data_IF_924830441257
#
_entry.id   IF_924830441257
#
_cell.length_a   1.000
_cell.length_b   1.000
_cell.length_c   1.000
_cell.angle_alpha   90.00
_cell.angle_beta   90.00
_cell.angle_gamma   90.00
#
_symmetry.space_group_name_H-M   'P 1'
#
loop_
_entity.id
_entity.type
_entity.pdbx_description
1 polymer ?
#
# COMPACT_ATOMS: atom_id res chain seq x y z
N UNK A 1 -19.46 -19.40 -28.06
CA UNK A 1 -18.89 -21.04 -28.45
C UNK A 1 -19.08 -21.14 -26.62
N UNK A 2 -19.24 -22.80 -26.92
CA UNK A 2 -19.34 -23.24 -25.25
C UNK A 2 -17.54 -23.53 -25.21
N UNK A 3 -17.01 -23.60 -24.16
CA UNK A 3 -15.35 -24.21 -23.99
C UNK A 3 -15.82 -25.83 -23.85
N UNK A 4 -15.02 -26.47 -24.12
CA UNK A 4 -15.21 -27.66 -23.39
C UNK A 4 -14.85 -27.67 -22.28
N UNK A 5 -14.98 -28.82 -20.86
CA UNK A 5 -15.09 -29.02 -19.15
C UNK A 5 -13.27 -28.99 -19.27
N UNK A 6 -12.40 -29.50 -20.09
CA UNK A 6 -11.08 -29.46 -20.24
C UNK A 6 -10.82 -27.94 -19.82
N UNK A 7 -10.83 -27.74 -20.81
CA UNK A 7 -10.06 -25.99 -21.53
C UNK A 7 -10.80 -24.87 -20.27
N UNK A 8 -12.17 -25.39 -19.45
CA UNK A 8 -12.39 -24.71 -18.34
C UNK A 8 -11.64 -24.81 -17.44
N UNK A 9 -12.26 -26.04 -17.18
CA UNK A 9 -10.70 -26.10 -15.82
C UNK A 9 -9.41 -25.87 -15.81
N UNK A 10 -8.66 -25.65 -16.66
CA UNK A 10 -7.28 -25.31 -17.09
C UNK A 10 -7.09 -23.97 -17.15
N UNK A 11 -8.44 -22.88 -17.65
CA UNK A 11 -8.49 -21.40 -17.62
C UNK A 11 -8.99 -21.15 -15.91
N UNK A 12 -9.71 -21.82 -15.10
CA UNK A 12 -9.87 -21.23 -13.72
C UNK A 12 -8.63 -21.55 -13.08
N UNK A 13 -7.72 -22.87 -13.39
CA UNK A 13 -6.60 -22.78 -12.47
C UNK A 13 -5.36 -22.21 -13.11
N UNK A 14 -5.32 -21.79 -14.46
CA UNK A 14 -4.52 -20.40 -14.55
C UNK A 14 -4.19 -19.47 -14.30
N UNK A 15 -5.76 -18.88 -14.23
CA UNK A 15 -6.48 -17.48 -13.78
C UNK A 15 -6.14 -17.19 -11.87
N UNK A 16 -6.44 -18.38 -11.46
CA UNK A 16 -6.43 -18.58 -10.10
C UNK A 16 -4.66 -18.67 -9.81
N UNK A 17 -4.02 -19.14 -10.25
CA UNK A 17 -3.19 -19.00 -9.89
C UNK A 17 -2.31 -17.83 -10.44
N UNK A 18 -2.41 -17.19 -11.42
CA UNK A 18 -1.64 -16.04 -12.10
C UNK A 18 -2.34 -14.27 -11.37
N UNK A 19 -3.52 -14.45 -11.19
CA UNK A 19 -4.60 -13.79 -10.98
C UNK A 19 -5.30 -13.30 -9.88
N UNK A 20 -5.61 -14.34 -9.54
CA UNK A 20 -5.54 -14.78 -7.72
C UNK A 20 -6.98 -14.94 -7.91
N UNK A 21 -8.00 -15.62 -9.21
CA UNK A 21 -9.26 -14.94 -8.98
C UNK A 21 -10.59 -16.17 -9.35
N UNK A 22 -11.35 -16.38 -8.23
CA UNK A 22 -12.39 -17.33 -8.42
C UNK A 22 -13.07 -17.10 -9.16
N UNK A 23 -13.23 -18.64 -10.51
CA UNK A 23 -14.30 -18.62 -11.22
C UNK A 23 -15.00 -20.02 -10.46
N UNK A 24 -15.22 -19.99 -9.26
CA UNK A 24 -16.45 -21.08 -9.03
C UNK A 24 -17.22 -21.51 -10.21
N UNK A 25 -18.00 -22.25 -10.22
CA UNK A 25 -18.83 -23.70 -11.03
C UNK A 25 -20.06 -22.47 -11.88
N UNK A 26 -20.40 -21.64 -10.74
CA UNK A 26 -21.96 -20.33 -11.04
C UNK A 26 -20.55 -19.07 -11.62
N UNK A 27 -19.69 -19.18 -11.73
CA UNK A 27 -18.78 -18.24 -12.71
C UNK A 27 -18.20 -18.64 -14.06
N UNK A 28 -18.23 -19.97 -14.11
CA UNK A 28 -18.47 -20.59 -14.92
C UNK A 28 -18.20 -19.99 -16.45
N UNK A 29 -19.70 -19.51 -16.75
CA UNK A 29 -20.39 -18.87 -18.26
C UNK A 29 -19.16 -17.45 -17.99
N UNK A 30 -19.17 -16.59 -17.15
CA UNK A 30 -18.49 -15.38 -16.88
C UNK A 30 -16.56 -15.56 -17.95
N UNK A 31 -16.17 -16.63 -17.15
CA UNK A 31 -14.76 -17.16 -17.65
C UNK A 31 -15.17 -17.29 -19.00
N UNK A 32 -15.56 -18.19 -19.55
CA UNK A 32 -15.38 -18.61 -20.92
C UNK A 32 -16.18 -17.24 -21.39
N UNK A 33 -17.07 -16.34 -21.01
CA UNK A 33 -16.98 -15.35 -22.22
C UNK A 33 -15.48 -14.75 -22.05
N UNK A 34 -15.05 -13.77 -20.97
CA UNK A 34 -13.50 -13.06 -20.59
C UNK A 34 -12.53 -13.86 -21.66
N UNK A 35 -12.35 -15.23 -21.49
CA UNK A 35 -11.31 -15.93 -22.34
C UNK A 35 -11.58 -15.91 -24.03
N UNK A 36 -12.98 -15.66 -24.48
CA UNK A 36 -13.34 -16.12 -25.52
C UNK A 36 -12.96 -14.49 -26.59
N UNK A 37 -13.36 -13.46 -25.61
CA UNK A 37 -13.05 -11.98 -25.47
C UNK A 37 -12.09 -11.68 -25.32
N UNK A 38 -11.04 -11.54 -24.91
CA UNK A 38 -9.50 -11.34 -24.84
C UNK A 38 -8.83 -12.40 -25.67
N UNK A 39 -9.11 -13.60 -26.17
CA UNK A 39 -8.68 -13.98 -27.24
C UNK A 39 -9.08 -13.76 -28.96
N UNK A 40 -9.85 -12.93 -28.79
CA UNK A 40 -10.94 -12.16 -30.20
C UNK A 40 -9.66 -10.89 -29.83
N UNK A 41 -8.94 -10.75 -28.99
CA UNK A 41 -8.51 -9.05 -28.89
C UNK A 41 -7.01 -9.43 -29.24
N UNK A 42 -6.05 -11.00 -29.11
CA UNK A 42 -5.27 -11.44 -29.31
C UNK A 42 -4.64 -12.08 -31.37
N UNK A 43 -3.49 -12.18 -31.47
CA UNK A 43 -3.64 -13.21 -32.96
C UNK A 43 -3.62 -14.79 -32.78
N UNK A 44 -4.15 -15.35 -31.14
CA UNK A 44 -4.78 -16.59 -31.05
C UNK A 44 -6.31 -17.06 -32.27
N UNK A 45 -6.09 -18.07 -32.96
CA UNK A 45 -7.15 -18.17 -33.91
C UNK A 45 -8.02 -18.80 -32.59
N UNK A 46 -8.06 -19.97 -31.59
CA UNK A 46 -9.15 -20.14 -30.73
C UNK A 46 -8.91 -19.83 -28.99
N UNK A 47 -10.05 -19.81 -28.43
CA UNK A 47 -9.87 -19.95 -26.55
C UNK A 47 -8.63 -21.01 -26.37
N UNK A 48 -9.01 -21.95 -26.71
CA UNK A 48 -7.89 -23.16 -26.25
C UNK A 48 -6.67 -23.09 -26.45
N UNK A 49 -6.15 -22.87 -28.13
CA UNK A 49 -5.01 -22.19 -28.39
C UNK A 49 -4.44 -21.04 -27.51
N UNK A 50 -5.46 -19.79 -27.46
CA UNK A 50 -4.56 -18.88 -26.72
C UNK A 50 -4.63 -19.37 -25.56
N UNK A 51 -4.94 -20.59 -24.57
CA UNK A 51 -5.05 -20.48 -22.93
C UNK A 51 -3.42 -21.17 -22.96
N UNK A 52 -3.84 -21.97 -24.40
CA UNK A 52 -2.23 -22.57 -24.04
C UNK A 52 -0.68 -22.05 -24.28
N UNK A 53 -0.73 -20.85 -25.27
CA UNK A 53 -0.29 -19.85 -25.34
C UNK A 53 0.04 -19.37 -24.05
N UNK A 54 -0.51 -18.71 -22.79
CA UNK A 54 -0.88 -17.69 -22.21
C UNK A 54 -0.23 -18.56 -21.24
N UNK A 55 -0.57 -19.45 -21.00
CA UNK A 55 0.51 -20.80 -19.63
C UNK A 55 1.81 -21.04 -20.35
N UNK A 56 2.51 -20.04 -21.34
CA UNK A 56 3.89 -20.12 -21.51
C UNK A 56 4.65 -18.48 -21.69
N UNK A 57 3.72 -17.87 -21.36
CA UNK A 57 3.37 -16.15 -21.17
C UNK A 57 4.19 -15.64 -19.81
N UNK A 58 5.10 -15.03 -19.67
CA UNK A 58 5.84 -14.74 -18.01
C UNK A 58 4.19 -13.50 -17.48
N UNK A 59 4.40 -13.82 -16.43
CA UNK A 59 3.17 -13.11 -15.66
C UNK A 59 2.90 -11.52 -15.74
N UNK A 60 4.06 -10.82 -16.31
CA UNK A 60 4.11 -9.47 -16.39
C UNK A 60 3.59 -9.45 -17.98
N UNK A 61 3.36 -10.61 -18.42
CA UNK A 61 3.00 -10.54 -19.91
C UNK A 61 1.31 -9.46 -20.22
N UNK A 62 1.61 -8.57 -21.28
CA UNK A 62 0.42 -7.90 -21.80
C UNK A 62 -0.87 -8.77 -21.62
N UNK A 63 -0.56 -9.69 -22.03
CA UNK A 63 -1.97 -10.44 -22.74
C UNK A 63 -2.24 -11.28 -21.55
N UNK A 64 -1.45 -11.42 -20.21
CA UNK A 64 -2.78 -11.76 -18.96
C UNK A 64 -3.46 -10.25 -17.86
N UNK A 65 -2.57 -9.06 -18.78
CA UNK A 65 -3.13 -7.72 -18.60
C UNK A 65 -4.68 -7.87 -19.18
N UNK A 66 -4.82 -8.12 -20.61
CA UNK A 66 -5.81 -8.23 -21.62
C UNK A 66 -6.97 -9.12 -20.89
N UNK A 67 -6.41 -10.61 -20.54
CA UNK A 67 -7.02 -11.35 -19.65
C UNK A 67 -8.17 -10.45 -18.88
N UNK A 68 -6.97 -10.37 -17.91
CA UNK A 68 -7.92 -9.36 -16.67
C UNK A 68 -9.25 -8.53 -16.94
N UNK A 69 -8.70 -7.55 -18.03
CA UNK A 69 -9.52 -6.71 -17.95
C UNK A 69 -11.13 -7.11 -18.77
N UNK A 70 -11.23 -8.53 -19.17
CA UNK A 70 -12.33 -9.07 -19.47
C UNK A 70 -12.58 -10.07 -18.55
N UNK A 71 -11.81 -10.02 -17.34
CA UNK A 71 -12.30 -10.91 -16.29
C UNK A 71 -12.75 -10.15 -15.08
N UNK A 72 -12.42 -9.21 -14.82
CA UNK A 72 -12.54 -8.71 -13.77
C UNK A 72 -13.90 -7.49 -13.65
N UNK A 73 -14.95 -7.06 -12.44
CA UNK A 73 -16.07 -6.80 -12.23
C UNK A 73 -15.52 -5.36 -12.05
N UNK A 74 -16.12 -3.78 -12.70
CA UNK A 74 -15.39 -3.25 -12.79
C UNK A 74 -16.72 -2.06 -11.89
N UNK A 75 -17.65 -2.39 -11.51
CA UNK A 75 -18.81 -1.90 -11.30
C UNK A 75 -18.45 -1.02 -9.55
N UNK A 76 -18.66 0.21 -9.77
CA UNK A 76 -18.11 1.13 -8.55
C UNK A 76 -18.86 2.68 -8.69
N UNK A 77 -18.89 3.12 -8.02
CA UNK A 77 -19.32 4.30 -7.76
C UNK A 77 -19.04 5.10 -6.59
N UNK A 78 -19.26 7.10 -6.66
CA UNK A 78 -18.63 8.23 -5.65
C UNK A 78 -19.41 7.45 -4.06
N UNK A 79 -18.60 7.42 -3.50
CA UNK A 79 -18.69 7.66 -1.95
C UNK A 79 -20.35 6.02 -1.93
N UNK A 80 -19.71 5.17 -2.54
CA UNK A 80 -20.41 3.35 -2.42
C UNK A 80 -20.28 3.29 -1.15
N UNK A 81 -21.04 2.88 -0.49
CA UNK A 81 -21.10 2.02 1.10
C UNK A 81 -20.98 3.31 1.89
N UNK A 82 -22.31 3.96 2.20
CA UNK A 82 -22.00 5.28 2.72
C UNK A 82 -21.58 5.83 3.84
N UNK A 83 -22.36 4.09 4.99
CA UNK A 83 -21.83 4.00 5.97
C UNK A 83 -20.12 3.74 6.48
N UNK A 84 -19.56 3.28 5.39
CA UNK A 84 -17.95 3.07 5.57
C UNK A 84 -17.33 4.55 5.72
N UNK A 85 -18.01 5.40 4.27
CA UNK A 85 -17.49 6.80 4.10
C UNK A 85 -17.29 7.60 4.91
N UNK A 86 -18.89 8.00 6.08
CA UNK A 86 -18.91 8.76 6.94
C UNK A 86 -18.28 8.25 8.20
N UNK A 87 -17.97 6.80 8.52
CA UNK A 87 -16.85 6.62 9.56
C UNK A 87 -15.37 7.05 9.04
N UNK A 88 -15.10 7.23 7.70
CA UNK A 88 -13.96 7.68 7.54
C UNK A 88 -13.92 9.13 7.74
N UNK A 89 -15.08 10.13 7.13
CA UNK A 89 -14.76 11.45 6.95
C UNK A 89 -14.80 11.82 8.55
N UNK A 90 -15.81 11.06 9.81
CA UNK A 90 -16.15 11.89 10.79
C UNK A 90 -15.34 11.15 11.90
N UNK A 91 -14.34 9.99 11.85
CA UNK A 91 -13.32 9.76 12.83
C UNK A 91 -12.57 9.07 12.39
N UNK A 92 -12.14 8.39 11.58
CA UNK A 92 -10.43 7.83 10.78
C UNK A 92 -10.59 8.75 10.48
N UNK A 93 -10.45 9.56 9.07
CA UNK A 93 -9.17 10.37 8.70
C UNK A 93 -9.15 11.71 9.83
N UNK A 94 -10.01 12.79 10.67
CA UNK A 94 -9.90 13.35 11.29
C UNK A 94 -8.51 13.20 12.54
N UNK A 95 -9.27 11.65 12.72
CA UNK A 95 -8.28 10.89 13.94
C UNK A 95 -6.50 10.64 13.12
N UNK A 96 -6.63 10.82 12.49
CA UNK A 96 -5.44 9.96 11.44
C UNK A 96 -4.44 11.93 11.64
N UNK A 97 -5.42 12.47 11.18
CA UNK A 97 -4.92 13.93 10.43
C UNK A 97 -4.31 14.80 12.24
N UNK A 98 -4.77 14.43 12.67
CA UNK A 98 -5.31 15.15 14.41
C UNK A 98 -3.33 14.50 15.05
N UNK A 99 -3.23 13.20 14.59
CA UNK A 99 -1.89 12.40 15.44
C UNK A 99 -0.89 12.41 14.65
N UNK A 100 -0.59 13.30 13.19
CA UNK A 100 -0.03 13.34 12.23
C UNK A 100 0.26 14.66 12.86
N UNK A 101 -0.52 15.93 12.83
CA UNK A 101 -0.10 17.33 13.36
C UNK A 101 0.61 17.23 14.61
N UNK A 102 0.22 16.86 16.12
CA UNK A 102 0.71 16.49 17.06
C UNK A 102 2.25 16.18 16.99
N UNK A 103 2.49 14.62 16.19
CA UNK A 103 3.67 14.61 15.69
C UNK A 103 4.85 15.31 14.93
N UNK A 104 4.21 16.32 14.52
CA UNK A 104 4.89 17.22 13.46
C UNK A 104 4.94 16.84 12.09
N UNK A 105 4.36 15.67 11.76
CA UNK A 105 4.34 15.40 10.45
C UNK A 105 3.05 15.83 9.55
N UNK A 106 3.26 16.31 8.76
CA UNK A 106 2.41 17.05 7.59
C UNK A 106 1.86 16.49 6.50
N UNK A 107 1.84 14.72 6.96
CA UNK A 107 2.01 13.61 5.78
C UNK A 107 0.97 12.63 5.91
N UNK A 108 -0.10 12.27 4.84
CA UNK A 108 -0.70 11.39 4.53
C UNK A 108 -0.89 10.23 3.42
N UNK A 109 -0.10 9.27 3.63
CA UNK A 109 -0.42 8.30 2.32
C UNK A 109 -1.78 6.98 2.35
N UNK A 110 -2.58 7.42 1.34
CA UNK A 110 -3.65 6.44 1.32
C UNK A 110 -3.67 5.52 0.30
N UNK A 111 -4.42 4.48 -0.18
CA UNK A 111 -4.39 3.51 -1.28
C UNK A 111 -5.89 2.71 -1.33
N UNK A 112 -6.36 3.08 -2.38
CA UNK A 112 -7.34 2.43 -2.68
C UNK A 112 -6.97 1.49 -3.39
N UNK A 113 -7.07 0.16 -2.88
CA UNK A 113 -6.25 -1.40 -4.05
C UNK A 113 -7.47 -1.95 -4.37
N UNK A 114 -7.42 -2.29 -5.85
CA UNK A 114 -8.42 -2.14 -6.77
C UNK A 114 -9.44 -1.27 -6.48
N UNK A 115 -8.81 -0.28 -7.40
CA UNK A 115 -9.37 1.71 -7.24
C UNK A 115 -10.93 0.90 -8.72
N UNK A 116 -11.04 -0.08 -9.78
CA UNK A 116 -11.62 0.45 -10.90
C UNK A 116 -11.47 1.65 -11.45
N UNK A 117 -12.40 2.28 -11.89
CA UNK A 117 -12.56 3.58 -12.27
C UNK A 117 -12.72 4.34 -11.81
N UNK A 118 -11.86 4.85 -10.82
CA UNK A 118 -11.34 5.54 -9.39
C UNK A 118 -12.54 6.13 -8.80
N UNK A 119 -13.18 6.01 -9.14
CA UNK A 119 -14.65 6.73 -7.76
C UNK A 119 -13.91 6.81 -6.67
N UNK A 120 -13.64 5.38 -6.06
CA UNK A 120 -13.32 5.49 -4.80
C UNK A 120 -11.76 6.21 -4.29
N UNK A 121 -11.05 6.16 -5.41
CA UNK A 121 -9.99 6.84 -5.29
C UNK A 121 -10.33 8.50 -5.19
N UNK A 122 -11.29 8.91 -6.20
CA UNK A 122 -11.45 10.38 -5.96
C UNK A 122 -12.44 10.80 -4.77
N UNK A 123 -13.33 9.94 -4.10
CA UNK A 123 -14.00 10.30 -2.91
C UNK A 123 -13.09 10.55 -1.99
N UNK A 124 -11.73 9.69 -1.89
CA UNK A 124 -10.62 9.37 -0.76
C UNK A 124 -10.08 11.50 -0.83
N UNK A 125 -10.15 11.67 -1.92
CA UNK A 125 -9.14 12.90 -2.68
C UNK A 125 -10.49 13.91 -1.99
N UNK A 126 -11.72 13.78 -2.08
CA UNK A 126 -12.83 15.32 -2.18
C UNK A 126 -12.95 15.12 -0.57
N UNK A 127 -12.81 13.64 0.29
CA UNK A 127 -13.08 13.72 1.62
C UNK A 127 -11.40 14.72 2.06
N UNK A 128 -10.52 14.30 1.95
CA UNK A 128 -8.97 14.82 2.21
C UNK A 128 -9.31 16.94 1.83
N UNK A 129 -9.69 17.03 0.69
CA UNK A 129 -9.72 18.28 0.09
C UNK A 129 -11.04 19.22 1.53
N UNK A 130 -11.71 18.65 1.60
CA UNK A 130 -12.81 18.94 2.74
C UNK A 130 -12.33 18.99 4.31
N UNK A 131 -11.59 17.98 4.73
CA UNK A 131 -11.14 17.82 5.87
C UNK A 131 -9.63 18.45 6.21
N UNK A 132 -8.95 18.81 5.00
CA UNK A 132 -7.77 19.67 5.30
C UNK A 132 -7.47 20.69 4.67
N UNK A 133 -7.94 22.38 4.72
CA UNK A 133 -7.81 23.55 4.63
C UNK A 133 -6.73 23.68 3.93
N UNK A 134 -5.87 23.69 4.78
CA UNK A 134 -4.37 23.73 5.16
C UNK A 134 -4.01 22.34 4.11
N UNK A 135 -4.37 21.78 3.22
CA UNK A 135 -3.43 20.51 2.65
C UNK A 135 -2.39 21.04 1.57
N UNK A 136 -2.24 22.34 1.54
CA UNK A 136 -0.91 22.78 0.52
C UNK A 136 0.35 22.27 1.44
N UNK A 137 0.13 22.58 2.71
CA UNK A 137 1.05 22.59 3.53
C UNK A 137 1.36 20.78 3.91
N UNK A 138 0.72 19.88 3.21
CA UNK A 138 0.49 18.41 3.09
C UNK A 138 1.10 17.71 2.45
N UNK A 139 2.03 16.83 2.20
CA UNK A 139 2.65 15.59 1.99
C UNK A 139 1.37 14.65 1.71
N UNK A 140 0.10 14.91 0.73
CA UNK A 140 -0.28 14.10 0.49
C UNK A 140 -0.25 12.57 -0.81
N UNK A 141 -0.33 11.43 -0.32
CA UNK A 141 -0.66 10.74 -1.08
C UNK A 141 -2.15 9.75 -1.33
N UNK A 142 -2.52 9.83 -2.45
CA UNK A 142 -3.65 8.63 -3.25
C UNK A 142 -3.08 8.12 -4.00
N UNK A 143 -2.77 6.34 -3.52
CA UNK A 143 -2.28 5.62 -4.57
C UNK A 143 -3.50 4.91 -5.02
N UNK A 144 -3.63 4.80 -6.30
CA UNK A 144 -4.84 3.85 -7.01
C UNK A 144 -4.15 2.96 -7.66
N UNK A 145 -4.68 1.62 -7.55
CA UNK A 145 -4.41 0.91 -8.06
C UNK A 145 -5.10 -0.74 -8.39
N UNK A 146 -5.19 -0.81 -9.70
CA UNK A 146 -6.21 -1.92 -10.44
C UNK A 146 -4.97 -3.22 -11.20
N UNK A 147 -5.63 -4.16 -11.40
CA UNK A 147 -4.66 -5.31 -12.81
C UNK A 147 -5.69 -5.09 -14.14
N UNK A 148 -6.92 -4.12 -13.77
CA UNK A 148 -7.41 -3.91 -15.01
C UNK A 148 -6.97 -2.54 -15.64
N UNK A 149 -5.80 -2.42 -16.90
CA UNK A 149 -5.84 -1.54 -17.66
C UNK A 149 -6.42 -0.47 -17.93
N UNK A 150 -8.05 -0.83 -18.78
CA UNK A 150 -9.12 -0.39 -19.06
C UNK A 150 -9.87 0.38 -18.19
N UNK A 151 -9.49 0.28 -16.84
CA UNK A 151 -10.17 0.94 -15.32
C UNK A 151 -9.03 2.16 -14.75
N UNK A 152 -7.66 1.55 -15.32
CA UNK A 152 -6.71 2.59 -14.99
C UNK A 152 -6.90 3.68 -15.77
N UNK A 153 -6.69 3.34 -17.09
CA UNK A 153 -6.98 4.30 -17.90
C UNK A 153 -8.59 5.72 -17.69
N UNK A 154 -9.94 4.68 -17.49
CA UNK A 154 -10.54 5.57 -17.14
C UNK A 154 -10.35 6.43 -15.97
N UNK A 155 -9.29 5.76 -14.86
CA UNK A 155 -9.39 6.45 -13.84
C UNK A 155 -8.42 8.12 -14.33
N UNK A 156 -7.47 7.81 -14.74
CA UNK A 156 -6.82 8.70 -15.33
C UNK A 156 -7.11 9.87 -16.14
N UNK A 157 -8.47 9.60 -17.26
CA UNK A 157 -8.96 10.36 -17.21
C UNK A 157 -9.80 11.05 -16.23
N UNK A 158 -10.64 10.61 -15.67
CA UNK A 158 -11.45 10.89 -14.42
C UNK A 158 -12.92 11.96 -14.95
N UNK A 159 -13.26 10.92 -16.24
CA UNK A 159 -14.53 11.39 -17.07
C UNK A 159 -15.68 10.32 -16.44
N UNK A 160 -16.48 10.77 -15.66
CA UNK A 160 -17.86 10.26 -15.40
C UNK A 160 -19.07 10.06 -16.13
N UNK A 161 -20.32 9.61 -15.99
CA UNK A 161 -21.44 9.49 -16.11
C UNK A 161 -22.74 9.87 -14.71
N UNK A 162 -23.80 10.01 -15.20
CA UNK A 162 -24.85 10.27 -14.33
C UNK A 162 -24.54 8.52 -13.18
N UNK A 163 -24.80 7.78 -13.63
CA UNK A 163 -24.63 6.71 -12.99
C UNK A 163 -23.64 6.47 -12.07
N UNK A 164 -22.22 7.04 -11.74
CA UNK A 164 -21.42 6.90 -11.16
C UNK A 164 -21.81 8.22 -9.76
N UNK A 165 -22.80 8.81 -10.10
CA UNK A 165 -23.21 9.70 -8.82
C UNK A 165 -24.52 8.70 -8.29
N UNK A 166 -25.23 7.78 -8.37
CA UNK A 166 -26.31 7.22 -8.00
C UNK A 166 -26.49 7.52 -6.58
N UNK A 167 -25.62 7.79 -5.84
CA UNK A 167 -25.30 7.94 -3.88
C UNK A 167 -24.99 9.04 -3.72
N UNK A 168 -24.52 10.07 -4.54
CA UNK A 168 -23.60 10.90 -4.11
C UNK A 168 -24.56 12.57 -3.92
N UNK A 169 -24.64 13.07 -2.89
CA UNK A 169 -25.17 14.39 -3.06
C UNK A 169 -24.40 15.34 -4.15
N UNK A 170 -25.84 16.27 -4.56
CA UNK A 170 -25.44 16.95 -5.75
C UNK A 170 -24.50 18.11 -5.40
N UNK A 171 -24.30 18.36 -4.47
CA UNK A 171 -23.16 19.80 -4.10
C UNK A 171 -21.67 18.94 -4.17
N UNK A 172 -21.28 17.45 -4.17
CA UNK A 172 -20.14 17.37 -4.00
C UNK A 172 -19.91 17.46 -6.20
N UNK A 173 -20.89 16.90 -6.45
CA UNK A 173 -20.71 17.06 -8.31
C UNK A 173 -20.40 18.64 -8.26
N UNK A 174 -21.41 19.22 -7.84
CA UNK A 174 -21.35 20.75 -8.72
C UNK A 174 -19.78 21.43 -7.79
N UNK A 175 -19.22 20.87 -6.86
CA UNK A 175 -18.05 21.62 -6.57
C UNK A 175 -17.23 20.93 -7.20
N UNK A 176 -16.83 19.70 -7.27
CA UNK A 176 -15.61 19.07 -7.68
C UNK A 176 -15.64 18.38 -8.99
N UNK A 177 -16.66 18.81 -9.85
CA UNK A 177 -16.89 18.20 -10.99
C UNK A 177 -17.20 19.32 -12.28
N UNK A 178 -16.75 19.33 -13.28
CA UNK A 178 -16.52 20.24 -14.06
C UNK A 178 -17.53 19.37 -15.87
N UNK A 179 -19.01 19.61 -15.89
CA UNK A 179 -19.98 19.43 -16.56
C UNK A 179 -19.15 19.24 -18.43
N UNK A 180 -18.83 18.48 -18.61
CA UNK A 180 -18.37 18.35 -19.85
C UNK A 180 -19.93 17.96 -21.04
N UNK A 181 -20.51 18.46 -21.99
CA UNK A 181 -21.78 18.41 -22.48
C UNK A 181 -22.79 17.59 -21.69
N UNK A 182 -23.77 16.96 -22.19
CA UNK A 182 -25.14 16.43 -21.82
C UNK A 182 -25.16 15.83 -20.76
N UNK A 183 -23.88 14.61 -20.30
CA UNK A 183 -24.19 13.87 -19.63
C UNK A 183 -22.65 12.83 -18.76
N UNK A 184 -21.73 14.15 -19.40
CA UNK A 184 -20.33 13.63 -18.69
C UNK A 184 -19.85 14.51 -18.15
N UNK A 185 -19.29 14.96 -16.88
CA UNK A 185 -18.17 14.97 -15.82
C UNK A 185 -17.11 14.77 -15.53
N UNK A 186 -16.03 15.85 -15.87
CA UNK A 186 -14.85 15.60 -15.31
C UNK A 186 -14.33 16.23 -14.42
N UNK A 187 -13.70 14.99 -13.39
CA UNK A 187 -12.80 15.57 -12.13
C UNK A 187 -12.08 17.16 -11.95
N UNK A 188 -12.34 17.55 -11.10
CA UNK A 188 -11.77 18.27 -10.88
C UNK A 188 -10.24 18.61 -11.22
N UNK A 189 -9.34 19.28 -11.52
CA UNK A 189 -7.81 19.13 -11.74
C UNK A 189 -7.16 19.09 -10.20
N UNK A 190 -7.72 19.91 -9.55
CA UNK A 190 -6.76 20.03 -8.43
C UNK A 190 -7.24 18.87 -6.83
N UNK A 191 -8.14 18.39 -7.60
CA UNK A 191 -8.85 17.01 -7.40
C UNK A 191 -7.90 15.63 -7.76
N UNK A 192 -8.04 15.65 -9.30
CA UNK A 192 -7.42 15.05 -9.95
C UNK A 192 -5.76 14.82 -10.01
N UNK A 193 -4.84 16.20 -9.53
CA UNK A 193 -3.76 16.28 -9.22
C UNK A 193 -3.54 15.42 -7.60
N UNK A 194 -4.09 15.01 -6.77
CA UNK A 194 -4.16 14.22 -5.50
C UNK A 194 -4.14 12.74 -5.68
N UNK A 195 -4.33 12.35 -7.07
CA UNK A 195 -4.42 10.75 -6.94
C UNK A 195 -2.70 10.20 -8.00
N UNK A 196 -2.85 8.91 -7.45
CA UNK A 196 -1.41 8.31 -8.78
C UNK A 196 -1.93 7.59 -9.03
N UNK A 197 -1.84 6.96 -10.23
CA UNK A 197 -2.55 6.07 -10.51
C UNK A 197 -1.72 4.83 -11.01
N UNK A 198 -1.74 3.84 -10.65
CA UNK A 198 -0.30 2.70 -10.86
C UNK A 198 -1.17 0.98 -11.39
N UNK A 199 -0.72 0.44 -11.69
CA UNK A 199 -0.83 -1.17 -12.07
C UNK A 199 -0.24 -1.69 -11.03
N UNK A 200 -1.17 -2.81 -10.34
CA UNK A 200 -0.99 -3.81 -9.44
C UNK A 200 -1.78 -4.94 -9.63
N UNK A 201 -1.38 -6.03 -9.92
CA UNK A 201 -2.04 -7.23 -9.05
C UNK A 201 -1.82 -7.78 -7.46
N UNK A 202 -3.10 -7.84 -7.35
CA UNK A 202 -2.87 -7.95 -5.27
C UNK A 202 -2.49 -9.43 -5.48
N UNK A 203 -2.76 -10.50 -5.93
CA UNK A 203 -2.83 -11.71 -6.25
C UNK A 203 -0.98 -12.13 -6.14
N UNK A 204 -0.24 -10.97 -6.60
CA UNK A 204 1.75 -10.75 -6.87
C UNK A 204 2.40 -10.68 -5.59
N UNK A 205 3.31 -11.33 -5.47
CA UNK A 205 4.31 -11.24 -3.98
C UNK A 205 5.12 -9.48 -4.23
N UNK A 206 5.23 -8.57 -5.42
CA UNK A 206 5.99 -7.79 -5.08
C UNK A 206 5.56 -6.18 -4.49
N UNK A 207 5.04 -6.68 -3.47
CA UNK A 207 4.16 -5.51 -2.76
C UNK A 207 3.75 -5.77 -1.19
N UNK A 208 3.96 -5.19 -0.18
CA UNK A 208 4.69 -3.41 0.00
C UNK A 208 6.48 -3.69 -0.17
N UNK A 209 6.45 -2.44 -1.23
CA UNK A 209 7.55 -2.01 -1.57
C UNK A 209 8.02 -0.38 -1.96
N UNK A 210 8.83 -0.08 -1.60
CA UNK A 210 8.89 1.56 -2.11
C UNK A 210 8.60 2.18 -3.44
N UNK A 211 9.51 0.65 -4.40
CA UNK A 211 9.02 1.00 -5.53
C UNK A 211 7.66 0.70 -6.03
N UNK A 212 7.03 0.29 -5.81
CA UNK A 212 5.25 0.40 -6.09
C UNK A 212 4.47 1.24 -5.30
N UNK A 213 5.59 1.87 -4.62
CA UNK A 213 4.78 3.21 -3.35
C UNK A 213 3.53 2.15 -2.24
N UNK A 214 3.54 1.41 -2.37
CA UNK A 214 2.53 0.36 -1.28
C UNK A 214 2.89 0.74 0.17
N UNK A 215 3.87 0.96 0.75
CA UNK A 215 4.63 1.04 2.02
C UNK A 215 4.17 2.16 2.60
N UNK A 216 3.83 1.64 4.00
CA UNK A 216 3.87 3.02 5.30
C UNK A 216 2.45 3.56 5.09
N UNK A 217 1.69 2.80 4.68
CA UNK A 217 0.00 3.26 4.24
C UNK A 217 -0.48 3.88 5.75
N UNK A 218 -0.98 4.83 5.93
CA UNK A 218 -1.89 5.22 7.03
C UNK A 218 -3.40 4.78 6.72
N UNK A 219 -4.07 4.47 5.50
CA UNK A 219 -5.25 4.16 5.20
C UNK A 219 -4.96 3.34 3.83
N UNK A 220 -5.77 1.99 3.93
CA UNK A 220 -6.17 1.17 2.60
C UNK A 220 -7.40 0.77 2.71
N UNK A 221 -7.87 1.08 1.24
CA UNK A 221 -9.25 0.38 0.93
C UNK A 221 -8.84 -0.27 0.09
N UNK A 222 -9.69 -1.98 0.61
CA UNK A 222 -9.74 -3.05 -0.39
C UNK A 222 -11.78 -3.28 -0.69
N UNK A 223 -12.00 -2.78 -0.79
CA UNK A 223 -13.49 -2.97 -0.66
C UNK A 223 -13.61 -3.59 -2.49
N UNK A 224 -14.62 -4.62 -2.07
CA UNK A 224 -15.42 -6.01 -3.40
C UNK A 224 -14.54 -6.12 -4.12
N UNK A 225 -12.86 -6.56 -3.45
CA UNK A 225 -11.94 -6.66 -4.24
C UNK A 225 -11.99 -8.62 -3.75
N UNK A 226 -11.18 -8.93 -2.73
CA UNK A 226 -10.84 -9.76 -1.89
C UNK A 226 -12.32 -10.91 -2.31
N UNK A 227 -12.97 -10.90 -2.14
CA UNK A 227 -14.74 -11.43 -2.68
C UNK A 227 -14.46 -12.33 -3.54
N UNK A 228 -13.51 -11.74 -4.93
CA UNK A 228 -13.18 -12.21 -6.28
C UNK A 228 -12.03 -13.43 -5.85
N UNK A 229 -11.32 -13.47 -5.06
CA UNK A 229 -9.98 -14.23 -4.71
C UNK A 229 -10.16 -15.23 -4.60
N UNK A 230 -9.41 -16.63 -4.64
CA UNK A 230 -9.45 -17.72 -3.62
C UNK A 230 -8.95 -17.83 -2.82
N UNK A 231 -9.21 -18.42 -1.82
CA UNK A 231 -9.32 -18.85 -0.57
C UNK A 231 -7.68 -18.69 -0.29
N UNK A 232 -6.84 -19.01 -1.16
CA UNK A 232 -5.28 -19.04 -0.85
C UNK A 232 -4.71 -17.42 -0.88
N UNK A 233 -5.15 -17.23 -2.19
CA UNK A 233 -5.07 -15.71 -2.82
C UNK A 233 -5.13 -14.61 -1.23
N UNK A 234 -6.62 -15.04 -0.88
CA UNK A 234 -6.76 -14.40 0.31
C UNK A 234 -5.77 -14.29 1.08
N UNK A 235 -5.42 -15.22 1.59
CA UNK A 235 -4.48 -15.82 2.79
C UNK A 235 -3.27 -15.51 2.70
N UNK A 236 -2.57 -15.18 1.46
CA UNK A 236 -1.55 -14.24 0.54
C UNK A 236 -1.45 -12.67 0.57
N UNK A 237 -2.45 -12.23 0.39
CA UNK A 237 -2.76 -10.45 -0.06
C UNK A 237 -3.11 -10.14 1.71
N UNK A 238 -3.75 -10.60 2.37
CA UNK A 238 -4.52 -9.71 3.76
C UNK A 238 -2.91 -9.60 4.36
N UNK A 239 -2.09 -10.55 4.50
CA UNK A 239 -0.68 -9.91 5.48
C UNK A 239 -0.14 -9.26 4.82
N UNK A 240 -0.02 -9.08 3.35
CA UNK A 240 0.36 -7.99 2.72
C UNK A 240 0.01 -6.51 2.83
N UNK A 241 -1.47 -6.75 2.83
CA UNK A 241 -2.06 -4.93 3.04
C UNK A 241 -1.83 -5.01 4.25
N UNK A 242 -2.09 -5.64 4.99
CA UNK A 242 -1.44 -5.11 6.50
C UNK A 242 0.35 -4.62 6.95
N UNK A 243 1.23 -5.10 6.46
CA UNK A 243 2.44 -4.89 6.51
C UNK A 243 2.49 -3.79 5.42
N UNK A 244 1.78 -3.06 4.21
CA UNK A 244 1.26 -1.80 3.85
C UNK A 244 1.16 -1.15 4.80
N UNK A 245 0.94 -1.24 5.50
CA UNK A 245 -0.15 -0.26 7.10
C UNK A 245 0.76 0.40 7.94
N UNK A 246 1.09 1.33 8.32
CA UNK A 246 1.74 1.85 10.01
C UNK A 246 1.23 1.51 10.70
N UNK A 247 1.99 1.50 11.62
CA UNK A 247 1.34 1.27 13.13
C UNK A 247 -0.10 2.32 13.49
N UNK A 248 -1.66 1.96 14.07
CA UNK A 248 -2.37 2.87 14.17
C UNK A 248 -3.50 2.55 12.46
N UNK A 249 -2.20 2.37 11.52
CA UNK A 249 -3.10 2.03 10.53
C UNK A 249 -4.19 1.39 10.09
N UNK A 250 -4.96 2.14 9.12
CA UNK A 250 -6.26 0.86 9.05
C UNK A 250 -6.62 0.99 7.43
N UNK A 251 -6.78 -0.63 7.44
CA UNK A 251 -7.80 -1.79 6.61
C UNK A 251 -9.32 -1.55 6.50
N UNK A 252 -10.31 -1.02 5.57
CA UNK A 252 -11.47 -0.91 4.42
C UNK A 252 -11.52 -2.25 4.30
N UNK A 253 -12.43 -3.14 4.39
CA UNK A 253 -13.17 -3.72 3.18
C UNK A 253 -13.99 -3.53 3.43
N UNK A 254 -15.31 -4.30 2.18
CA UNK A 254 -16.59 -4.20 2.17
C UNK A 254 -16.99 -5.32 3.28
N UNK A 255 -18.50 -4.89 3.57
CA UNK A 255 -18.76 -5.51 4.77
C UNK A 255 -18.88 -7.45 4.06
N UNK A 256 -18.79 -8.01 3.03
CA UNK A 256 -19.35 -9.23 2.62
C UNK A 256 -18.11 -9.78 2.65
N UNK A 257 -17.14 -8.97 2.71
CA UNK A 257 -15.67 -9.65 3.08
C UNK A 257 -14.69 -9.46 3.90
N UNK A 258 -15.68 -9.26 5.38
CA UNK A 258 -15.62 -8.99 6.69
C UNK A 258 -15.57 -10.39 7.18
N UNK A 259 -13.88 -10.87 7.51
CA UNK A 259 -13.39 -12.18 7.95
C UNK A 259 -12.68 -12.03 9.48
N UNK A 260 -13.00 -12.68 10.05
CA UNK A 260 -12.57 -12.24 11.55
C UNK A 260 -11.02 -12.83 12.12
N UNK A 261 -11.53 -14.24 10.86
CA UNK A 261 -9.76 -15.23 10.74
C UNK A 261 -8.81 -14.60 9.56
N UNK A 262 -9.58 -14.30 8.38
CA UNK A 262 -8.42 -14.00 7.36
C UNK A 262 -7.91 -12.25 7.73
N UNK A 263 -8.24 -11.64 8.96
CA UNK A 263 -7.97 -10.42 9.27
C UNK A 263 -6.85 -10.63 10.71
N UNK A 264 -6.65 -11.87 10.97
CA UNK A 264 -6.01 -11.80 12.67
C UNK A 264 -4.85 -11.20 12.14
N UNK A 265 -3.72 -10.03 12.06
CA UNK A 265 -3.80 -9.78 13.17
C UNK A 265 -4.26 -8.26 13.72
N UNK A 266 -5.30 -7.68 12.51
CA UNK A 266 -6.12 -6.62 12.86
C UNK A 266 -6.63 -6.26 13.57
N UNK A 267 -6.96 -5.35 14.51
CA UNK A 267 -8.32 -5.06 15.60
C UNK A 267 -9.89 -4.30 14.40
N UNK A 268 -10.36 -5.07 14.46
CA UNK A 268 -11.84 -4.65 13.89
C UNK A 268 -12.18 -3.98 15.33
N UNK A 269 -12.92 -2.66 14.33
CA UNK A 269 -13.27 -1.64 15.24
C UNK A 269 -15.02 -1.05 14.76
N UNK A 270 -15.60 -1.25 15.37
CA UNK A 270 -17.35 -1.16 14.72
C UNK A 270 -17.73 -0.03 14.70
N UNK A 271 -18.36 0.61 13.59
CA UNK A 271 -19.04 1.80 13.71
C UNK A 271 -20.25 1.95 13.13
N UNK A 272 -21.20 2.72 13.39
CA UNK A 272 -22.54 2.55 11.95
C UNK A 272 -22.58 2.10 11.41
N UNK A 273 -23.09 0.61 10.72
CA UNK A 273 -23.68 0.07 9.53
C UNK A 273 -22.46 -0.19 8.73
N UNK A 274 -20.58 0.08 9.69
CA UNK A 274 -19.20 -0.75 9.12
C UNK A 274 -18.62 -1.11 9.81
N UNK A 275 -17.72 -1.71 9.27
CA UNK A 275 -16.92 -2.43 10.48
C UNK A 275 -15.00 -2.32 9.44
N UNK A 276 -14.44 -1.50 10.35
CA UNK A 276 -13.12 -1.24 10.00
C UNK A 276 -12.43 -2.24 10.78
N UNK A 277 -10.73 -2.45 10.14
CA UNK A 277 -9.59 -3.06 10.78
C UNK A 277 -8.76 -2.03 11.41
N UNK A 278 -8.34 -1.75 12.23
CA UNK A 278 -6.86 -0.76 12.86
C UNK A 278 -5.70 -1.84 13.00
N UNK A 279 -4.41 -1.59 12.27
CA UNK A 279 -3.42 -2.22 12.71
C UNK A 279 -3.11 -1.48 14.31
N UNK A 280 -2.49 -2.54 15.38
CA UNK A 280 -1.86 -2.15 16.90
C UNK A 280 -0.83 -2.44 16.43
N UNK A 281 -0.13 -1.81 18.04
CA UNK A 281 1.28 -2.40 18.04
C UNK A 281 0.93 -4.22 18.43
N UNK A 282 1.60 -4.60 17.73
CA UNK A 282 2.07 -6.16 18.33
C UNK A 282 2.66 -5.79 20.05
N UNK A 283 1.97 -5.81 21.03
CA UNK A 283 2.16 -6.15 22.17
C UNK A 283 2.75 -7.34 22.15
N UNK A 284 4.06 -7.17 22.61
CA UNK A 284 5.14 -8.61 22.99
C UNK A 284 3.53 -9.15 24.38
N UNK A 285 3.18 -10.35 24.30
CA UNK A 285 1.69 -10.89 25.17
C UNK A 285 1.54 -10.31 26.29
N UNK A 286 -0.07 -10.00 25.85
CA UNK A 286 -0.95 -9.73 26.92
C UNK A 286 -2.27 -9.43 27.03
N UNK A 287 -3.00 -10.69 26.77
CA UNK A 287 -4.55 -10.67 26.96
C UNK A 287 -5.12 -9.37 26.17
N UNK A 288 -6.45 -9.68 25.21
CA UNK A 288 -7.34 -8.98 24.85
C UNK A 288 -8.10 -7.97 25.85
N UNK A 289 -7.87 -6.99 25.76
CA UNK A 289 -9.29 -6.10 26.62
C UNK A 289 -9.71 -5.12 25.80
N UNK A 290 -11.25 -6.06 25.98
CA UNK A 290 -12.62 -4.91 25.52
C UNK A 290 -12.40 -4.26 25.82
N UNK A 291 -11.96 -2.72 24.99
CA UNK A 291 -12.85 -1.49 25.12
C UNK A 291 -13.67 -1.38 24.64
N UNK A 292 -14.74 -1.30 25.12
CA UNK A 292 -16.27 -0.56 25.18
C UNK A 292 -15.74 0.86 24.77
N UNK A 293 -16.01 1.86 23.91
CA UNK A 293 -15.98 3.42 23.95
C UNK A 293 -17.47 3.81 24.21
N UNK A 294 -17.73 4.63 25.52
CA UNK A 294 -18.78 5.10 25.56
C UNK A 294 -18.24 6.83 25.48
N UNK A 295 -19.36 7.46 24.53
CA UNK A 295 -19.14 9.09 24.52
C UNK A 295 -18.77 9.31 25.92
N UNK A 296 -18.12 10.90 26.39
CA UNK A 296 -17.71 11.40 27.18
C UNK A 296 -18.46 12.51 27.67
N UNK A 297 -18.97 12.31 28.42
CA UNK A 297 -19.82 13.24 29.47
C UNK A 297 -19.14 13.68 30.33
N UNK A 298 -18.69 15.01 30.19
CA UNK A 298 -18.12 15.75 31.44
C UNK A 298 -18.91 16.35 32.61
N UNK A 299 -18.55 15.37 33.76
CA UNK A 299 -18.48 16.71 34.87
C UNK A 299 -17.93 16.55 36.08
N UNK A 300 -16.96 17.40 36.00
CA UNK A 300 -15.82 18.06 37.15
C UNK A 300 -16.19 17.93 38.61
N UNK A 301 -15.73 17.55 39.33
CA UNK A 301 -15.56 17.69 40.81
C UNK A 301 -14.00 17.71 41.20
N UNK A 302 -13.80 18.43 41.70
CA UNK A 302 -12.65 18.99 42.74
C UNK A 302 -12.04 17.75 44.03
N UNK A 303 -10.31 18.67 43.95
CA UNK A 303 -8.55 18.62 44.56
C UNK A 303 -9.37 18.33 46.15
N UNK A 304 -8.81 17.08 46.65
CA UNK A 304 -7.75 17.55 48.00
C UNK A 304 -6.52 16.79 48.65
N UNK A 305 -5.17 17.47 49.04
CA UNK A 305 -3.89 16.47 49.14
C UNK A 305 -4.01 16.09 50.39
N UNK A 306 -2.84 15.73 50.16
CA UNK A 306 -1.90 14.59 51.54
C UNK A 306 -1.92 14.79 53.05
N UNK A 307 -1.24 13.49 53.54
CA UNK A 307 -0.11 13.36 54.41
C UNK A 307 1.17 12.87 54.64
N UNK A 308 2.52 12.65 54.91
CA UNK A 308 3.44 12.21 54.72
C UNK A 308 3.94 11.06 55.92
N UNK A 309 4.99 10.28 55.44
CA UNK A 309 5.87 9.37 56.11
C UNK A 309 5.74 9.02 57.75
N UNK A 310 6.35 8.24 58.33
CA UNK A 310 7.53 8.49 58.82
C UNK A 310 8.61 6.64 59.22
N UNK A 311 9.65 6.91 59.03
CA UNK A 311 10.68 5.90 59.37
C UNK A 311 10.98 5.70 61.01
N UNK A 312 11.59 4.23 60.85
CA UNK A 312 12.72 3.83 62.38
C UNK A 312 13.28 2.54 61.36
N UNK A 313 13.98 2.17 62.49
CA UNK A 313 15.05 2.61 62.89
C UNK A 313 16.26 1.82 63.01
N UNK A 314 17.44 1.49 63.43
CA UNK A 314 18.28 0.86 63.61
C UNK A 314 18.72 0.45 64.42
N UNK A 315 19.25 -0.95 64.23
CA UNK A 315 20.38 -1.35 65.64
C UNK A 315 20.22 -3.22 65.58
N UNK A 316 21.83 -3.81 64.93
CA UNK A 316 22.39 -5.17 65.51
C UNK A 316 22.87 -4.78 66.84
N UNK A 317 23.30 -6.42 67.45
CA UNK A 317 24.35 -7.26 66.75
C UNK A 317 24.48 -8.88 67.42
N UNK A 318 24.99 -9.64 66.27
CA UNK A 318 25.33 -10.94 67.01
C UNK A 318 25.95 -12.15 66.03
N UNK A 319 26.42 -12.85 66.45
CA UNK A 319 27.32 -13.64 65.36
C UNK A 319 26.55 -14.81 64.76
N UNK A 320 26.94 -15.75 63.96
CA UNK A 320 27.83 -16.68 64.00
C UNK A 320 28.05 -17.30 62.68
N UNK A 321 29.64 -17.63 61.86
CA UNK A 321 29.92 -18.40 60.64
C UNK A 321 29.51 -19.40 60.17
N UNK A 322 29.52 -19.42 59.07
CA UNK A 322 29.07 -20.94 58.73
C UNK A 322 29.51 -20.80 57.15
N UNK A 323 30.15 -21.18 56.42
CA UNK A 323 31.22 -21.17 55.40
C UNK A 323 30.21 -22.22 53.95
N UNK A 324 30.26 -21.55 52.95
CA UNK A 324 29.53 -21.73 51.73
C UNK A 324 30.91 -21.76 50.54
N UNK A 325 31.39 -22.56 50.05
CA UNK A 325 31.88 -22.67 48.73
C UNK A 325 32.04 -21.77 47.79
N UNK A 326 33.10 -21.27 47.03
CA UNK A 326 32.67 -20.27 45.81
C UNK A 326 31.62 -20.29 44.86
N UNK A 327 30.61 -19.63 44.68
CA UNK A 327 30.60 -19.74 43.37
C UNK A 327 31.21 -19.46 41.83
N UNK A 328 30.81 -19.81 40.74
CA UNK A 328 31.54 -19.72 39.50
C UNK A 328 31.73 -18.53 39.04
N UNK A 329 32.28 -18.34 38.69
CA UNK A 329 32.27 -16.93 38.13
C UNK A 329 31.51 -17.00 36.90
N UNK A 330 30.77 -15.80 36.35
CA UNK A 330 29.68 -15.38 35.23
C UNK A 330 30.60 -15.97 34.14
N UNK A 331 29.71 -16.37 32.77
CA UNK A 331 30.52 -16.81 31.66
C UNK A 331 30.46 -15.36 30.87
N UNK A 332 31.99 -14.80 30.42
CA UNK A 332 31.79 -13.93 29.57
C UNK A 332 30.67 -13.28 28.60
N UNK A 333 30.31 -12.13 28.84
CA UNK A 333 28.86 -11.91 27.78
C UNK A 333 29.53 -11.87 26.54
N UNK A 334 28.44 -12.46 25.76
CA UNK A 334 28.49 -12.38 24.70
C UNK A 334 29.14 -11.33 23.62
N UNK A 335 30.43 -11.36 23.11
CA UNK A 335 30.90 -9.65 22.35
C UNK A 335 29.97 -9.82 21.53
N UNK A 336 28.74 -8.66 21.72
CA UNK A 336 27.82 -8.38 20.35
C UNK A 336 29.20 -8.59 19.39
N UNK A 337 28.12 -9.71 18.20
CA UNK A 337 28.93 -9.83 17.12
C UNK A 337 28.70 -8.55 16.07
N UNK A 338 29.68 -8.19 15.49
CA UNK A 338 29.51 -6.71 14.47
C UNK A 338 28.68 -6.03 13.81
N UNK A 339 27.16 -6.38 13.59
CA UNK A 339 26.34 -6.56 13.05
C UNK A 339 26.80 -6.50 11.56
N UNK A 340 26.17 -7.91 10.74
CA UNK A 340 26.42 -7.77 9.39
C UNK A 340 25.62 -6.32 8.60
N UNK A 341 26.26 -6.32 7.93
CA UNK A 341 25.76 -4.94 6.91
C UNK A 341 24.60 -5.37 6.34
N UNK A 342 24.05 -6.70 5.45
CA UNK A 342 22.89 -6.94 5.46
C UNK A 342 21.76 -6.95 6.43
N UNK A 343 22.16 -7.62 7.61
CA UNK A 343 21.47 -7.61 8.80
C UNK A 343 21.03 -6.38 9.44
N UNK A 344 22.15 -4.97 9.39
CA UNK A 344 21.53 -4.07 10.06
C UNK A 344 20.56 -3.56 8.45
N UNK A 345 20.96 -3.52 7.24
CA UNK A 345 19.69 -2.88 6.44
C UNK A 345 18.55 -3.51 6.17
N UNK A 346 18.17 -4.30 6.45
CA UNK A 346 16.97 -5.68 7.06
C UNK A 346 16.17 -5.13 8.09
N UNK A 347 17.20 -4.51 8.96
CA UNK A 347 16.53 -3.92 10.74
C UNK A 347 16.01 -2.52 9.86
N UNK A 348 17.34 -1.47 8.91
CA UNK A 348 16.88 -0.49 9.02
C UNK A 348 15.11 -0.28 7.69
N UNK A 349 15.11 -1.52 6.90
CA UNK A 349 13.76 -1.78 6.58
C UNK A 349 12.62 -2.10 7.10
N UNK A 350 12.71 -2.69 8.12
CA UNK A 350 11.59 -3.12 9.22
C UNK A 350 11.27 -2.13 10.00
N UNK A 351 12.47 -1.33 10.68
CA UNK A 351 12.00 0.27 11.35
C UNK A 351 11.33 0.99 10.20
N UNK A 352 11.66 1.56 9.09
CA UNK A 352 10.92 2.18 8.17
C UNK A 352 9.81 1.91 7.74
N UNK A 353 8.92 0.35 7.09
CA UNK A 353 8.10 -0.03 7.74
C UNK A 353 6.53 0.11 8.91
N UNK A 354 7.61 0.26 9.97
CA UNK A 354 7.22 -0.05 10.89
C UNK A 354 7.13 2.08 11.00
N UNK A 355 7.14 2.61 10.44
CA UNK A 355 6.93 4.01 10.55
C UNK A 355 8.13 4.95 11.80
N UNK A 356 9.26 4.19 12.14
CA UNK A 356 10.18 4.24 13.00
C UNK A 356 11.31 5.02 11.99
N UNK A 357 11.21 6.24 11.24
CA UNK A 357 12.05 6.94 10.52
C UNK A 357 12.80 7.23 10.77
N UNK A 358 13.14 7.95 12.34
CA UNK A 358 14.68 8.24 12.70
C UNK A 358 15.43 7.10 12.80
N UNK A 359 14.86 5.78 13.52
CA UNK A 359 15.88 4.84 13.90
C UNK A 359 16.34 4.40 12.55
N UNK A 360 15.69 4.20 11.18
CA UNK A 360 15.83 3.83 10.18
C UNK A 360 16.80 4.95 9.58
N UNK A 361 16.61 5.72 9.54
CA UNK A 361 17.54 6.82 9.16
C UNK A 361 19.27 6.43 9.38
N UNK A 362 19.10 6.30 11.09
CA UNK A 362 20.08 6.27 11.49
C UNK A 362 21.14 5.28 11.64
N UNK A 363 20.30 3.78 11.17
CA UNK A 363 20.95 2.55 10.45
C UNK A 363 21.03 2.81 9.52
N UNK A 364 20.73 3.51 8.46
CA UNK A 364 21.23 3.46 7.27
C UNK A 364 22.45 4.66 6.92
N UNK A 365 22.44 5.65 7.84
CA UNK A 365 23.51 6.39 8.00
C UNK A 365 24.85 5.69 8.43
N UNK A 366 24.72 4.51 9.47
CA UNK A 366 25.91 4.02 9.64
C UNK A 366 26.28 2.96 8.97
N UNK A 367 25.55 2.25 8.06
CA UNK A 367 25.71 1.70 6.91
C UNK A 367 26.53 2.32 5.73
N UNK A 368 26.05 3.10 5.37
CA UNK A 368 26.88 3.90 4.43
C UNK A 368 28.01 4.84 5.27
N UNK A 369 27.77 4.85 6.42
CA UNK A 369 29.73 5.45 7.27
C UNK A 369 30.89 4.02 6.77
N UNK A 370 30.00 2.98 6.45
CA UNK A 370 31.09 1.76 6.69
C UNK A 370 31.27 1.55 5.52
N UNK A 371 30.33 1.67 4.77
CA UNK A 371 30.27 1.29 3.19
C UNK A 371 29.59 2.41 2.59
N UNK A 372 29.98 3.63 1.69
CA UNK A 372 29.43 4.68 0.77
C UNK A 372 29.84 3.93 -0.59
N UNK A 373 29.97 2.69 -1.00
CA UNK A 373 29.67 2.13 -2.33
C UNK A 373 28.39 1.28 -2.29
N UNK A 374 27.66 1.37 -1.33
CA UNK A 374 26.34 0.52 -0.99
C UNK A 374 25.03 1.18 -2.00
N UNK A 375 24.71 -0.01 -2.93
CA UNK A 375 23.60 1.05 -3.57
C UNK A 375 22.03 0.68 -2.52
N UNK A 376 22.09 -0.10 -2.00
CA UNK A 376 20.70 -0.25 -1.22
C UNK A 376 20.02 0.58 -0.02
N UNK A 377 21.32 1.27 0.59
CA UNK A 377 20.71 1.95 1.76
C UNK A 377 20.51 3.51 1.30
N UNK A 378 21.16 3.62 -0.11
CA UNK A 378 20.55 5.26 -0.90
C UNK A 378 19.29 5.19 -1.36
N UNK A 379 18.51 4.00 -1.84
CA UNK A 379 17.53 3.43 -2.27
C UNK A 379 16.32 3.60 -1.16
N UNK A 380 16.88 3.04 0.03
CA UNK A 380 16.08 3.09 1.79
C UNK A 380 16.23 4.43 1.86
N UNK A 381 16.95 5.25 1.99
CA UNK A 381 17.04 6.58 2.80
C UNK A 381 16.10 7.52 1.47
N UNK A 382 16.47 7.27 0.28
CA UNK A 382 14.97 8.07 -0.67
C UNK A 382 13.67 7.92 -0.12
N UNK A 383 13.41 6.52 0.09
CA UNK A 383 12.31 6.25 0.61
C UNK A 383 11.60 6.93 2.23
N UNK A 384 12.50 7.01 3.28
CA UNK A 384 12.64 7.52 4.52
C UNK A 384 12.69 8.78 4.15
N UNK A 385 13.53 9.74 3.55
CA UNK A 385 13.09 11.02 3.12
C UNK A 385 11.60 11.57 2.76
N UNK A 386 11.23 10.73 1.40
CA UNK A 386 10.11 10.59 1.05
C UNK A 386 8.99 10.72 2.11
N UNK A 387 9.04 10.10 2.84
CA UNK A 387 8.31 9.57 4.03
C UNK A 387 8.17 10.38 5.35
N UNK A 388 9.67 10.76 5.25
CA UNK A 388 9.51 12.27 6.37
C UNK A 388 8.92 13.43 5.19
N UNK A 389 8.74 13.46 4.19
CA UNK A 389 8.59 15.11 3.40
C UNK A 389 9.37 15.68 2.63
N UNK A 390 10.60 15.46 3.26
CA UNK A 390 12.00 15.97 2.40
C UNK A 390 12.64 15.66 1.14
N UNK A 391 11.57 15.96 0.30
CA UNK A 391 12.02 15.76 -1.50
C UNK A 391 13.08 15.44 -1.70
N UNK A 392 13.53 17.04 -1.06
CA UNK A 392 15.15 17.24 -1.68
C UNK A 392 16.24 16.62 -1.65
N UNK A 393 16.03 15.74 -0.13
CA UNK A 393 17.15 15.44 0.16
C UNK A 393 16.84 13.57 -0.16
N UNK A 394 15.29 13.52 -0.25
CA UNK A 394 15.06 12.16 -1.32
C UNK A 394 15.78 11.54 -2.93
N UNK A 395 15.56 13.43 -3.23
CA UNK A 395 16.04 13.28 -4.76
C UNK A 395 17.88 13.36 -4.48
N UNK A 396 18.48 13.55 -3.44
CA UNK A 396 19.56 13.99 -3.76
C UNK A 396 20.33 12.38 -3.33
N UNK A 397 19.59 11.55 -2.46
CA UNK A 397 20.06 10.21 -1.84
C UNK A 397 19.86 9.61 -3.33
N UNK A 398 18.83 9.65 -4.39
CA UNK A 398 18.75 9.21 -5.51
C UNK A 398 19.72 9.83 -6.56
N UNK A 399 20.03 10.91 -6.52
CA UNK A 399 20.97 10.82 -7.32
C UNK A 399 22.62 10.39 -7.10
N UNK A 400 22.92 10.35 -5.66
CA UNK A 400 23.89 9.59 -5.48
C UNK A 400 23.97 8.05 -5.38
N UNK A 401 22.64 7.14 -5.48
CA UNK A 401 22.36 5.75 -5.52
C UNK A 401 22.65 6.06 -7.65
N UNK A 402 21.93 6.66 -8.63
CA UNK A 402 22.16 7.06 -9.69
C UNK A 402 23.77 6.90 -10.27
N UNK A 403 24.74 7.85 -9.19
CA UNK A 403 26.40 7.97 -9.42
C UNK A 403 26.98 6.78 -9.82
N UNK A 404 26.44 5.79 -8.15
CA UNK A 404 27.11 4.89 -8.23
C UNK A 404 27.11 3.50 -8.70
N UNK A 405 25.49 3.48 -9.10
CA UNK A 405 25.07 2.63 -10.40
C UNK A 405 24.17 3.54 -11.21
N UNK A 406 24.94 3.74 -12.21
CA UNK A 406 24.26 4.63 -13.64
C UNK A 406 23.06 3.29 -14.23
N UNK A 407 23.26 2.25 -13.96
CA UNK A 407 22.14 1.30 -15.22
C UNK A 407 21.12 0.82 -13.92
N UNK A 408 21.28 1.76 -12.44
CA UNK A 408 20.35 1.21 -11.21
C UNK A 408 18.34 1.41 -12.12
N UNK A 409 17.99 1.24 -12.84
CA UNK A 409 16.60 1.12 -13.18
C UNK A 409 15.72 1.68 -11.90
N UNK A 410 15.66 0.79 -10.86
CA UNK A 410 15.22 1.23 -9.60
C UNK A 410 15.04 2.78 -9.15
N UNK A 411 16.77 3.29 -9.17
CA UNK A 411 17.13 4.64 -9.18
C UNK A 411 16.63 5.21 -9.57
N UNK A 412 16.85 5.23 -11.11
CA UNK A 412 15.91 5.91 -12.19
C UNK A 412 14.58 6.04 -11.83
N UNK A 413 13.97 4.94 -11.93
CA UNK A 413 12.24 4.88 -11.52
C UNK A 413 11.43 5.85 -10.52
N UNK A 414 12.74 6.01 -8.67
CA UNK A 414 12.43 6.67 -8.12
C UNK A 414 12.55 8.19 -8.08
N UNK A 415 13.36 8.40 -9.05
CA UNK A 415 13.61 9.64 -9.17
C UNK A 415 12.64 9.91 -10.12
N UNK A 416 12.18 9.57 -11.12
CA UNK A 416 11.19 9.56 -12.30
C UNK A 416 10.32 10.06 -11.75
N UNK A 417 10.06 8.98 -11.05
CA UNK A 417 8.39 9.18 -9.86
C UNK A 417 8.05 10.45 -9.31
N UNK A 418 9.19 11.02 -8.45
CA UNK A 418 9.58 12.15 -7.53
C UNK A 418 9.39 12.80 -8.26
N UNK A 419 9.94 13.27 -9.41
CA UNK A 419 10.08 14.39 -10.18
C UNK A 419 9.06 14.54 -11.19
N UNK A 420 7.73 13.45 -11.51
CA UNK A 420 6.55 13.29 -12.24
C UNK A 420 5.58 14.56 -11.11
N UNK A 421 5.80 14.12 -9.39
CA UNK A 421 4.89 14.60 -8.97
C UNK A 421 5.21 15.61 -7.98
N UNK A 422 6.51 16.46 -8.36
CA UNK A 422 6.88 17.75 -8.54
C UNK A 422 6.44 19.01 -9.49
N UNK A 423 5.99 17.96 -10.93
CA UNK A 423 5.55 18.34 -11.98
C UNK A 423 6.47 18.87 -12.92
N UNK A 424 8.05 18.75 -12.56
CA UNK A 424 8.86 18.78 -13.36
C UNK A 424 9.08 17.39 -14.79
N UNK A 425 7.98 17.71 -15.30
CA UNK A 425 7.58 16.53 -16.09
C UNK A 425 8.65 16.11 -17.20
N UNK A 426 9.41 16.86 -17.87
CA UNK A 426 9.93 16.53 -18.89
C UNK A 426 11.48 15.85 -17.75
N UNK A 427 11.86 16.38 -17.24
CA UNK A 427 12.81 15.64 -16.64
C UNK A 427 12.54 13.92 -15.76
N UNK A 428 11.18 14.15 -15.14
CA UNK A 428 10.80 12.46 -14.81
C UNK A 428 10.77 11.82 -15.76
N UNK A 429 9.93 12.30 -17.12
CA UNK A 429 10.00 11.59 -17.94
C UNK A 429 11.14 10.97 -18.86
N UNK A 430 11.99 11.58 -18.88
CA UNK A 430 13.65 11.63 -19.20
C UNK A 430 14.05 10.51 -18.15
N UNK A 431 13.84 10.23 -17.56
CA UNK A 431 14.20 9.18 -16.03
C UNK A 431 13.79 8.09 -16.14
N UNK A 432 12.41 8.02 -16.54
CA UNK A 432 11.49 7.23 -16.73
C UNK A 432 11.76 6.35 -17.94
N UNK A 433 12.18 6.84 -19.05
CA UNK A 433 12.39 6.56 -20.56
C UNK A 433 14.24 5.81 -20.27
N UNK A 434 14.68 5.80 -19.49
CA UNK A 434 16.27 5.34 -19.01
C UNK A 434 15.79 4.38 -18.25
N UNK A 435 14.66 3.99 -17.71
CA UNK A 435 14.20 2.96 -16.98
C UNK A 435 14.01 1.87 -18.24
N UNK A 436 12.65 2.55 -19.08
CA UNK A 436 12.27 1.49 -20.15
C UNK A 436 13.66 0.97 -20.78
N UNK A 437 14.54 2.16 -21.23
CA UNK A 437 16.04 1.39 -21.89
C UNK A 437 16.49 0.46 -21.42
N UNK A 438 16.43 0.36 -19.59
CA UNK A 438 17.97 -0.20 -19.18
C UNK A 438 16.91 -1.46 -19.21
N UNK A 439 15.42 -1.86 -19.35
CA UNK A 439 15.18 -3.01 -18.61
C UNK A 439 14.30 -3.46 -19.99
N UNK A 440 14.41 -2.76 -21.10
CA UNK A 440 13.43 -3.57 -22.60
C UNK A 440 14.54 -4.73 -22.70
N UNK A 441 15.73 -5.18 -22.39
CA UNK A 441 16.68 -6.22 -22.90
C UNK A 441 16.70 -7.03 -21.63
N UNK A 442 16.14 -6.71 -20.26
CA UNK A 442 16.07 -7.46 -19.15
C UNK A 442 15.41 -8.74 -19.11
N UNK A 443 15.72 -9.72 -18.91
CA UNK A 443 14.28 -11.00 -18.44
C UNK A 443 13.53 -10.58 -17.67
N UNK A 444 11.78 -10.67 -18.14
CA UNK A 444 11.21 -9.92 -17.25
C UNK A 444 10.74 -10.60 -16.20
N UNK A 445 11.39 -11.71 -15.46
CA UNK A 445 11.57 -12.18 -14.16
C UNK A 445 12.97 -12.10 -13.48
N UNK A 446 13.27 -12.03 -13.66
CA UNK A 446 14.81 -11.22 -13.04
C UNK A 446 14.60 -10.37 -12.42
N UNK A 447 15.16 -10.60 -10.84
CA UNK A 447 14.75 -9.82 -9.58
C UNK A 447 15.58 -8.89 -9.38
N UNK A 448 14.93 -7.59 -9.40
CA UNK A 448 16.17 -6.05 -9.17
C UNK A 448 16.97 -5.66 -7.80
N UNK A 449 17.85 -5.89 -7.47
CA UNK A 449 18.64 -5.29 -6.66
C UNK A 449 18.46 -4.46 -5.81
N UNK A 450 18.06 -4.59 -4.27
CA UNK A 450 17.53 -3.55 -3.37
C UNK A 450 16.11 -3.48 -3.19
N UNK A 451 15.29 -4.22 -4.24
CA UNK A 451 13.76 -4.10 -4.49
C UNK A 451 12.89 -5.20 -3.42
N UNK A 452 12.84 -6.34 -3.16
CA UNK A 452 12.37 -6.87 -2.39
C UNK A 452 11.40 -7.91 -3.15
N UNK A 453 12.34 -8.27 -3.93
CA UNK A 453 11.75 -9.05 -5.20
C UNK A 453 11.03 -8.68 -6.04
N UNK A 454 11.15 -7.46 -6.34
CA UNK A 454 10.45 -6.82 -8.05
C UNK A 454 11.27 -7.07 -8.95
N UNK A 455 10.27 -7.57 -9.67
CA UNK A 455 11.22 -8.16 -11.01
C UNK A 455 10.99 -6.70 -12.24
N UNK A 456 12.67 -7.24 -13.13
CA UNK A 456 12.31 -6.00 -14.16
C UNK A 456 11.13 -6.03 -15.14
N UNK A 457 10.22 -7.10 -15.20
CA UNK A 457 9.19 -6.70 -16.21
C UNK A 457 8.19 -5.88 -15.43
N UNK A 458 7.86 -6.05 -13.85
CA UNK A 458 7.03 -5.31 -13.27
C UNK A 458 7.45 -3.78 -12.97
N UNK A 459 8.71 -3.56 -12.90
CA UNK A 459 9.52 -2.26 -13.15
C UNK A 459 8.96 -1.29 -14.27
N UNK A 460 9.23 -2.30 -14.82
CA UNK A 460 9.01 -2.23 -16.35
C UNK A 460 7.81 -1.44 -17.59
N UNK A 461 6.60 -2.29 -16.56
CA UNK A 461 5.34 -2.22 -16.90
C UNK A 461 4.61 -0.49 -16.21
N UNK A 462 5.12 -0.47 -15.33
CA UNK A 462 5.06 0.11 -14.41
C UNK A 462 5.51 1.85 -14.49
N UNK A 463 7.10 1.81 -15.03
CA UNK A 463 7.85 3.21 -15.86
C UNK A 463 6.91 3.05 -17.01
N UNK A 464 6.33 2.32 -17.91
CA UNK A 464 5.74 2.58 -18.82
C UNK A 464 4.01 3.14 -18.83
N UNK A 465 3.55 2.56 -18.07
CA UNK A 465 2.25 3.24 -17.33
C UNK A 465 2.61 4.54 -16.97
N UNK A 466 3.37 5.12 -16.56
CA UNK A 466 3.67 6.63 -16.07
C UNK A 466 4.20 7.20 -17.31
N UNK A 467 4.86 7.18 -18.36
CA UNK A 467 4.81 7.39 -19.41
C UNK A 467 3.55 7.81 -20.39
N UNK A 468 2.68 6.84 -20.46
CA UNK A 468 1.26 6.70 -21.03
C UNK A 468 0.40 7.58 -20.85
N UNK A 469 0.29 8.23 -19.57
CA UNK A 469 -0.26 9.48 -19.17
C UNK A 469 0.14 10.98 -20.11
N UNK A 470 -0.77 11.22 -21.10
CA UNK A 470 -0.45 11.87 -21.89
C UNK A 470 -1.42 13.41 -21.34
N UNK A 471 -1.27 14.45 -21.91
CA UNK A 471 -2.03 16.06 -20.90
C UNK A 471 -3.14 15.76 -21.51
#
# INVERSE_FOLDING_TARGET
MRLSDEVCRQARALVASRLGLDFADVRRADLGRGLVQACRASSASTPETYLTWLATLPDQSPEWRRLASHLTVGETYFFRDRACFDALEQQVLPTLIAARREAGLRRLRLWSAGCATGEEAYSLAILLDRLLPDRADWALTILATDINPEALEATRRGCYRNWSFRETPEWIRDRYFHRRGAETFEVAPSIQAMVTVAPLNLAEDGYPSVVTDTSAMDLILCRNVLMYFTREAQRAVVPRLERALVTGGWLVVSSAEASAELFRPLVPVSFPGAILYRKEQSAISGQPSAIGWAPASRQAETVWPDPPVPWSAVDAPGGVVAAQSPAPSPPPEPVEALPDPATDLRRARAQADQGRLEEALDLCEAILARNRLDLEPYLLLAAIHQERGELGAAMTALRRAIYLAPDSAPAHFLLGSLLLRQRKRRQGQRSLETVVSLLSRTPPDEALPGCDGLTAGRLLDTARAYLEVRP
#
